data_IF_600140874264
#
_entry.id   IF_600140874264
#
_cell.length_a   1.000
_cell.length_b   1.000
_cell.length_c   1.000
_cell.angle_alpha   90.00
_cell.angle_beta   90.00
_cell.angle_gamma   90.00
#
_symmetry.space_group_name_H-M   'P 1'
#
loop_
_entity.id
_entity.type
_entity.pdbx_description
1 polymer ?
#
# COMPACT_ATOMS: atom_id res chain seq x y z
N UNK A 1 22.65 -8.82 17.23
CA UNK A 1 21.19 -8.82 18.42
C UNK A 1 20.26 -9.29 17.89
N UNK A 2 19.23 -9.89 16.85
CA UNK A 2 18.22 -10.32 16.65
C UNK A 2 17.28 -9.74 15.97
N UNK A 3 17.78 -8.32 15.98
CA UNK A 3 16.52 -7.36 15.77
C UNK A 3 15.75 -7.47 14.43
N UNK A 4 14.64 -6.45 14.88
CA UNK A 4 13.77 -6.56 13.36
C UNK A 4 13.70 -5.51 13.07
N UNK A 5 14.27 -4.70 12.43
CA UNK A 5 14.73 -3.56 11.80
C UNK A 5 13.99 -3.54 10.62
N UNK A 6 13.41 -2.65 10.29
CA UNK A 6 12.53 -2.04 9.41
C UNK A 6 12.89 -0.62 8.83
N UNK A 7 12.49 -0.47 7.41
CA UNK A 7 13.04 0.70 6.85
C UNK A 7 12.70 1.29 5.18
N UNK A 8 12.33 2.93 5.57
CA UNK A 8 11.91 3.25 3.76
C UNK A 8 12.81 4.09 4.12
N UNK A 9 13.22 3.90 2.70
CA UNK A 9 14.68 4.66 1.51
C UNK A 9 13.52 5.24 0.81
N UNK A 10 13.66 6.84 0.55
CA UNK A 10 13.25 7.84 -0.42
C UNK A 10 14.55 8.71 -1.01
N UNK A 11 13.79 8.45 -2.41
CA UNK A 11 15.10 9.18 -3.41
C UNK A 11 14.11 10.17 -4.40
N UNK A 12 14.46 11.18 -4.98
CA UNK A 12 13.94 11.60 -6.19
C UNK A 12 14.34 10.58 -7.62
N UNK A 13 14.97 10.14 -6.97
CA UNK A 13 16.22 8.58 -8.45
C UNK A 13 16.42 9.80 -9.59
N UNK A 14 16.98 10.91 -9.13
CA UNK A 14 18.00 11.62 -10.17
C UNK A 14 18.65 10.92 -10.75
N UNK A 15 19.02 11.61 -11.91
CA UNK A 15 20.36 10.31 -12.75
C UNK A 15 20.05 8.82 -12.31
N UNK A 16 18.90 8.52 -12.17
CA UNK A 16 18.57 7.25 -12.35
C UNK A 16 18.79 6.37 -11.18
N UNK A 17 19.51 6.75 -10.23
CA UNK A 17 20.28 6.42 -8.80
C UNK A 17 19.60 5.35 -7.82
N UNK A 18 18.25 5.47 -7.76
CA UNK A 18 17.53 4.71 -6.92
C UNK A 18 17.52 3.40 -7.88
N UNK A 19 17.51 3.33 -9.23
CA UNK A 19 17.16 2.05 -10.38
C UNK A 19 18.55 1.34 -10.70
N UNK A 20 19.20 1.91 -10.67
CA UNK A 20 20.93 1.48 -11.22
C UNK A 20 21.62 1.21 -9.78
N UNK A 21 21.49 2.01 -8.97
CA UNK A 21 22.97 1.98 -7.74
C UNK A 21 22.25 1.57 -6.84
N UNK A 22 20.97 2.43 -5.56
CA UNK A 22 20.30 1.84 -4.60
C UNK A 22 19.73 0.50 -4.62
N UNK A 23 18.99 0.33 -5.30
CA UNK A 23 18.09 -0.72 -5.50
C UNK A 23 18.83 -2.19 -5.63
N UNK A 24 19.59 -2.39 -6.59
CA UNK A 24 20.72 -3.46 -6.97
C UNK A 24 21.84 -3.47 -5.66
N UNK A 25 22.46 -2.52 -5.12
CA UNK A 25 23.13 -2.45 -4.09
C UNK A 25 22.28 -3.60 -2.98
N UNK A 26 20.81 -2.90 -2.43
CA UNK A 26 20.38 -3.34 -1.28
C UNK A 26 20.20 -4.75 -1.88
N UNK A 27 19.57 -4.82 -3.32
CA UNK A 27 18.94 -6.28 -3.39
C UNK A 27 20.54 -7.70 -3.24
N UNK A 28 20.91 -6.98 -4.08
CA UNK A 28 22.72 -7.90 -3.59
C UNK A 28 23.01 -8.20 -1.96
N UNK A 29 22.54 -7.41 -1.08
CA UNK A 29 23.14 -7.31 -0.19
C UNK A 29 22.13 -8.74 0.77
N UNK A 30 20.85 -8.40 0.26
CA UNK A 30 20.11 -9.17 0.99
C UNK A 30 19.95 -10.61 0.58
N UNK A 31 20.50 -10.74 -1.04
CA UNK A 31 20.37 -11.95 -2.03
C UNK A 31 21.95 -12.63 -1.77
N UNK A 32 22.74 -12.06 -1.28
CA UNK A 32 24.42 -12.33 -1.41
C UNK A 32 24.89 -11.68 -3.07
N UNK A 33 25.73 -12.26 -3.00
CA UNK A 33 26.85 -11.83 -4.33
C UNK A 33 27.97 -12.10 -4.23
N UNK A 34 28.35 -12.27 -5.63
CA UNK A 34 30.35 -12.64 -5.51
C UNK A 34 30.86 -11.69 -5.93
N UNK A 35 32.39 -11.56 -4.84
CA UNK A 35 33.24 -10.53 -5.25
C UNK A 35 34.07 -10.76 -6.85
N UNK A 36 33.96 -9.49 -7.46
CA UNK A 36 34.80 -9.73 -8.44
C UNK A 36 35.97 -9.24 -8.18
N UNK A 37 37.06 -10.27 -7.54
CA UNK A 37 38.45 -10.35 -7.01
C UNK A 37 39.56 -11.37 -7.37
N UNK A 38 40.79 -11.29 -7.20
CA UNK A 38 41.09 -12.36 -7.91
C UNK A 38 40.83 -14.04 -7.08
N UNK A 39 40.07 -14.33 -6.40
CA UNK A 39 39.67 -15.05 -5.23
C UNK A 39 38.25 -15.56 -5.43
N UNK A 40 37.33 -14.83 -6.03
CA UNK A 40 36.08 -14.90 -6.40
C UNK A 40 35.35 -15.29 -5.10
N UNK A 41 35.43 -14.56 -4.00
CA UNK A 41 34.58 -14.69 -2.56
C UNK A 41 33.35 -14.67 -2.83
N UNK A 42 32.22 -15.55 -1.89
CA UNK A 42 31.11 -15.38 -1.93
C UNK A 42 30.67 -14.81 -0.92
N UNK A 43 29.69 -13.92 -1.14
CA UNK A 43 28.97 -13.36 0.16
C UNK A 43 27.49 -13.56 0.66
N UNK A 44 27.58 -14.36 1.70
CA UNK A 44 25.89 -14.58 1.76
C UNK A 44 24.80 -13.44 2.40
N UNK A 45 24.10 -13.72 1.13
CA UNK A 45 23.09 -12.66 1.63
C UNK A 45 22.38 -12.51 3.03
N UNK A 46 22.10 -10.87 3.51
CA UNK A 46 21.85 -11.14 4.89
C UNK A 46 19.93 -11.58 5.29
N UNK A 47 19.55 -11.69 4.30
CA UNK A 47 18.02 -12.49 3.94
C UNK A 47 17.11 -11.06 4.29
N UNK A 48 15.91 -11.30 4.36
CA UNK A 48 14.91 -10.28 4.13
C UNK A 48 13.72 -10.19 3.29
N UNK A 49 13.19 -9.34 2.78
CA UNK A 49 11.95 -8.49 1.57
C UNK A 49 12.88 -7.39 1.12
N UNK A 50 12.68 -7.08 0.07
CA UNK A 50 12.99 -5.58 -0.61
C UNK A 50 11.55 -5.64 -1.75
N UNK A 51 11.06 -4.70 -1.92
CA UNK A 51 9.98 -3.94 -2.74
C UNK A 51 10.29 -2.37 -2.76
N UNK A 52 10.34 -2.59 -4.45
CA UNK A 52 10.27 -0.59 -4.92
C UNK A 52 8.97 -0.37 -5.52
N UNK A 53 8.77 1.22 -5.02
CA UNK A 53 7.78 1.52 -5.40
C UNK A 53 8.30 2.78 -6.45
N UNK A 54 7.10 3.05 -7.26
CA UNK A 54 7.38 3.92 -8.09
C UNK A 54 5.97 5.04 -7.89
N UNK A 55 6.18 6.31 -7.35
CA UNK A 55 5.05 7.21 -6.88
C UNK A 55 4.82 8.26 -8.18
N UNK A 56 3.49 8.73 -8.00
CA UNK A 56 3.30 10.18 -9.26
C UNK A 56 2.56 10.90 -8.19
N UNK A 57 2.49 12.07 -8.45
CA UNK A 57 1.45 12.95 -8.10
C UNK A 57 -0.14 13.45 -8.95
N UNK A 58 -1.27 13.23 -7.44
CA UNK A 58 -2.22 13.13 -8.52
C UNK A 58 -2.34 14.86 -8.49
N UNK A 59 -2.55 15.31 -9.84
CA UNK A 59 -2.87 17.38 -10.08
C UNK A 59 -4.02 17.56 -9.07
N UNK A 60 -4.01 18.17 -8.06
CA UNK A 60 -4.90 18.83 -7.12
C UNK A 60 -4.83 20.37 -7.07
N UNK A 61 -5.91 21.16 -7.61
CA UNK A 61 -5.42 22.56 -7.74
C UNK A 61 -5.46 22.98 -6.76
N UNK A 62 -6.35 22.79 -5.72
CA UNK A 62 -6.60 22.70 -4.06
C UNK A 62 -7.03 21.24 -3.58
N UNK A 63 -6.03 20.80 -2.29
CA UNK A 63 -6.45 20.17 -1.61
C UNK A 63 -7.90 20.38 -0.94
N UNK A 64 -8.38 21.23 -0.74
CA UNK A 64 -9.65 21.46 -0.24
C UNK A 64 -11.37 21.50 -1.05
N UNK A 65 -10.73 21.03 -2.26
CA UNK A 65 -11.78 21.20 -3.38
C UNK A 65 -10.93 19.87 -4.43
N UNK A 66 -10.80 18.53 -4.06
CA UNK A 66 -10.96 17.81 -4.50
C UNK A 66 -12.83 17.30 -4.82
N UNK A 67 -12.35 16.64 -6.46
CA UNK A 67 -13.60 16.68 -6.72
C UNK A 67 -13.98 15.11 -6.68
N UNK A 68 -15.17 14.65 -7.17
CA UNK A 68 -15.58 12.88 -6.50
C UNK A 68 -14.45 11.74 -7.91
N UNK A 69 -14.07 12.70 -8.98
CA UNK A 69 -13.21 11.71 -9.99
C UNK A 69 -11.97 11.96 -9.56
N UNK A 70 -11.53 12.77 -8.64
CA UNK A 70 -10.19 12.68 -7.77
C UNK A 70 -9.99 11.93 -6.91
N UNK A 71 -11.06 12.44 -5.97
CA UNK A 71 -11.18 11.60 -4.94
C UNK A 71 -11.07 9.61 -5.38
N UNK A 72 -11.97 9.18 -6.33
CA UNK A 72 -11.94 7.92 -7.08
C UNK A 72 -10.42 7.36 -7.55
N UNK A 73 -9.76 8.38 -8.28
CA UNK A 73 -8.57 8.60 -8.80
C UNK A 73 -7.72 8.01 -7.60
N UNK A 74 -7.30 8.99 -5.99
CA UNK A 74 -6.55 8.96 -5.44
C UNK A 74 -6.91 6.69 -5.07
N UNK A 75 -8.31 6.98 -4.69
CA UNK A 75 -8.24 5.36 -4.12
C UNK A 75 -8.08 4.14 -4.95
N UNK A 76 -8.16 4.77 -6.18
CA UNK A 76 -7.41 3.56 -7.19
C UNK A 76 -5.90 3.29 -6.79
N UNK A 77 -5.45 4.57 -6.86
CA UNK A 77 -4.02 4.76 -7.27
C UNK A 77 -3.32 4.10 -5.25
N UNK A 78 -3.98 4.66 -4.69
CA UNK A 78 -3.43 4.67 -2.84
C UNK A 78 -3.49 3.18 -2.60
N UNK A 79 -4.08 2.02 -3.25
CA UNK A 79 -4.00 0.48 -2.96
C UNK A 79 -2.53 0.08 -2.81
N UNK A 80 -1.63 0.40 -3.52
CA UNK A 80 -0.30 -0.02 -3.04
C UNK A 80 -0.07 0.35 -1.34
N UNK A 81 -0.29 2.09 -0.71
CA UNK A 81 0.12 2.27 -0.07
C UNK A 81 -0.85 1.59 1.17
N UNK A 82 -1.69 1.49 1.26
CA UNK A 82 -2.90 0.91 2.11
C UNK A 82 -1.93 -1.04 2.24
N UNK A 83 -2.19 -1.30 1.31
CA UNK A 83 -1.04 -2.84 1.30
C UNK A 83 0.45 -2.40 2.49
N UNK A 84 1.39 -1.74 2.02
CA UNK A 84 2.33 -0.98 2.73
C UNK A 84 1.52 -1.01 4.43
N UNK A 85 0.37 -0.31 4.46
CA UNK A 85 -0.28 -0.08 5.95
C UNK A 85 -0.95 -1.37 7.01
N UNK A 86 -1.10 -2.31 5.55
CA UNK A 86 -1.29 -3.56 6.34
C UNK A 86 -0.68 -4.76 6.47
N UNK A 87 0.71 -4.20 5.76
CA UNK A 87 1.97 -5.37 5.51
C UNK A 87 1.19 -6.65 5.07
N UNK A 88 0.41 -6.09 3.68
CA UNK A 88 -0.03 -7.13 2.72
C UNK A 88 0.35 -6.97 1.79
N UNK A 89 1.61 -7.45 1.05
CA UNK A 89 2.49 -7.06 0.02
C UNK A 89 2.42 -7.00 -1.29
N UNK A 90 1.25 -8.49 -1.39
CA UNK A 90 1.47 -9.40 -2.66
C UNK A 90 0.00 -9.05 -3.21
N UNK A 91 -0.12 -8.39 -4.34
CA UNK A 91 -1.33 -8.16 -4.82
C UNK A 91 -1.41 -9.39 -5.82
N UNK A 92 -2.88 -9.61 -5.02
CA UNK A 92 -3.68 -11.07 -5.69
C UNK A 92 -4.48 -10.68 -6.83
N UNK A 93 -5.07 -9.70 -6.63
CA UNK A 93 -6.26 -9.84 -7.98
C UNK A 93 -6.92 -7.88 -7.90
N UNK A 94 -7.24 -7.44 -9.20
CA UNK A 94 -6.97 -6.23 -9.56
C UNK A 94 -8.30 -6.30 -10.77
N UNK A 95 -9.64 -5.56 -10.22
CA UNK A 95 -10.24 -5.52 -11.13
C UNK A 95 -10.97 -3.69 -11.21
N UNK A 96 -12.46 -3.36 -11.95
CA UNK A 96 -12.58 -2.07 -11.88
C UNK A 96 -13.09 -1.90 -10.96
N UNK A 97 -13.62 -2.51 -9.82
CA UNK A 97 -14.48 -2.93 -8.59
C UNK A 97 -13.65 -2.46 -7.43
N UNK A 98 -12.66 -3.41 -7.65
CA UNK A 98 -11.67 -3.84 -6.17
C UNK A 98 -10.16 -4.11 -6.28
N UNK A 99 -9.60 -3.88 -5.32
CA UNK A 99 -7.76 -4.82 -5.56
C UNK A 99 -7.94 -5.45 -3.88
N UNK A 100 -7.11 -6.77 -4.23
CA UNK A 100 -6.51 -7.43 -3.22
C UNK A 100 -5.38 -7.52 -2.86
N UNK A 101 -4.90 -7.40 -1.56
CA UNK A 101 -3.85 -7.92 -0.97
C UNK A 101 -3.33 -9.03 -0.34
N UNK A 102 -2.44 -9.72 -0.31
CA UNK A 102 -2.42 -10.55 0.70
C UNK A 102 -0.66 -10.85 1.49
N UNK A 103 -0.58 -11.13 2.52
CA UNK A 103 0.83 -10.83 3.39
C UNK A 103 0.73 -12.59 2.92
N UNK A 104 2.43 -12.54 2.87
CA UNK A 104 3.21 -13.79 2.32
C UNK A 104 2.94 -14.84 2.66
N UNK A 105 2.34 -14.78 4.32
CA UNK A 105 1.96 -16.18 5.17
C UNK A 105 0.77 -16.53 5.07
N UNK A 106 0.13 -15.98 4.02
CA UNK A 106 -1.66 -16.05 3.45
C UNK A 106 -2.78 -16.14 4.56
N UNK A 107 -2.04 -14.91 5.58
CA UNK A 107 -2.91 -15.72 7.21
C UNK A 107 -3.71 -13.83 7.10
N UNK A 108 -3.58 -12.64 6.68
CA UNK A 108 -4.49 -11.56 6.24
C UNK A 108 -4.03 -10.80 4.67
N UNK A 109 -5.11 -10.59 4.98
CA UNK A 109 -5.74 -9.93 3.40
C UNK A 109 -6.27 -8.31 3.82
N UNK A 110 -6.19 -7.39 2.61
CA UNK A 110 -6.00 -6.24 2.43
C UNK A 110 -7.17 -6.07 1.42
N UNK A 111 -8.49 -5.38 1.42
CA UNK A 111 -9.14 -5.63 0.50
C UNK A 111 -9.62 -3.64 0.03
N UNK A 112 -9.53 -3.21 -0.95
CA UNK A 112 -10.15 -2.12 -1.33
C UNK A 112 -11.41 -2.23 -2.43
N UNK A 113 -12.89 -1.87 -2.09
CA UNK A 113 -13.81 -1.69 -2.65
C UNK A 113 -13.25 -0.05 -3.63
N UNK A 114 -13.64 -0.21 -4.57
CA UNK A 114 -14.01 0.97 -5.24
C UNK A 114 -14.83 1.67 -5.53
N UNK A 115 -16.42 1.23 -5.78
CA UNK A 115 -17.58 1.19 -5.96
C UNK A 115 -18.99 2.35 -4.68
N UNK A 116 -19.19 2.71 -4.89
CA UNK A 116 -20.28 3.00 -3.75
C UNK A 116 -22.01 2.25 -4.08
N UNK A 117 -22.33 1.58 -4.62
CA UNK A 117 -22.77 0.50 -4.81
C UNK A 117 -22.43 -0.77 -4.85
N UNK A 118 -23.47 -1.85 -4.27
CA UNK A 118 -23.10 -3.26 -3.62
C UNK A 118 -22.88 -4.02 -5.07
N UNK A 119 -22.84 -3.89 -6.58
CA UNK A 119 -23.15 -4.96 -7.45
C UNK A 119 -21.60 -5.65 -7.11
N UNK A 120 -20.33 -5.57 -6.74
CA UNK A 120 -19.28 -6.71 -6.51
C UNK A 120 -18.80 -6.58 -5.07
N UNK A 121 -20.32 -6.13 -4.00
CA UNK A 121 -19.54 -6.19 -2.52
C UNK A 121 -19.34 -7.46 -2.27
N UNK A 122 -20.29 -8.27 -2.18
CA UNK A 122 -20.59 -9.37 -1.42
C UNK A 122 -19.89 -10.76 -2.75
N UNK A 123 -19.41 -10.48 -3.61
CA UNK A 123 -18.50 -11.33 -4.64
C UNK A 123 -17.04 -10.75 -3.53
N UNK A 124 -16.64 -9.43 -3.49
CA UNK A 124 -15.34 -9.56 -2.98
C UNK A 124 -15.67 -9.89 -1.26
N UNK A 125 -16.69 -10.00 -0.87
CA UNK A 125 -16.58 -10.45 0.79
C UNK A 125 -16.72 -12.23 0.41
N UNK A 126 -17.18 -12.72 -0.20
CA UNK A 126 -16.87 -14.51 -0.30
C UNK A 126 -15.47 -14.35 -0.50
N UNK A 127 -15.10 -13.38 -1.21
CA UNK A 127 -13.36 -14.13 -0.92
C UNK A 127 -12.14 -13.66 -0.29
N UNK A 128 -12.98 -12.93 0.92
CA UNK A 128 -12.22 -12.67 2.71
C UNK A 128 -13.01 -13.75 3.49
N UNK A 129 -13.46 -14.61 3.03
CA UNK A 129 -14.02 -15.79 4.20
C UNK A 129 -13.23 -16.05 4.74
N UNK A 130 -12.62 -16.50 5.92
CA UNK A 130 -12.20 -17.41 7.04
C UNK A 130 -10.66 -16.58 7.18
N UNK A 131 -10.22 -15.44 6.29
CA UNK A 131 -9.13 -15.09 6.79
C UNK A 131 -9.21 -13.46 7.42
N UNK A 132 -7.94 -13.18 8.53
CA UNK A 132 -7.79 -11.53 8.99
C UNK A 132 -7.76 -10.80 7.66
N UNK A 133 -9.33 -10.20 7.82
CA UNK A 133 -8.61 -9.08 6.55
C UNK A 133 -9.26 -7.87 6.89
N UNK A 134 -8.88 -6.72 6.58
CA UNK A 134 -9.57 -5.04 6.42
C UNK A 134 -9.14 -4.44 4.87
N UNK A 135 -11.30 -4.43 5.02
CA UNK A 135 -11.99 -3.99 4.09
C UNK A 135 -11.83 -2.49 4.11
N UNK A 136 -11.29 -2.14 3.12
CA UNK A 136 -11.84 -0.35 2.97
C UNK A 136 -12.51 -0.43 1.79
N UNK A 137 -13.47 0.56 1.66
CA UNK A 137 -14.62 1.13 1.44
C UNK A 137 -14.97 2.40 0.99
N UNK A 138 -14.86 2.61 -0.37
CA UNK A 138 -15.01 4.06 -1.17
C UNK A 138 -16.16 4.47 -0.30
N UNK A 139 -16.05 5.73 0.18
CA UNK A 139 -16.71 6.75 0.82
C UNK A 139 -16.54 7.92 0.33
N UNK A 140 -17.74 8.78 0.37
CA UNK A 140 -17.52 10.60 0.92
C UNK A 140 -17.53 10.92 2.06
N UNK A 141 -17.39 10.43 2.87
CA UNK A 141 -17.37 10.50 4.02
C UNK A 141 -17.58 9.13 5.44
N UNK A 142 -17.33 9.56 6.72
CA UNK A 142 -17.28 8.28 7.43
C UNK A 142 -18.23 7.35 7.13
N UNK A 143 -17.93 6.18 6.90
CA UNK A 143 -19.04 5.35 6.95
C UNK A 143 -19.25 4.53 8.29
N UNK A 144 -20.49 4.21 8.68
CA UNK A 144 -20.84 3.92 9.86
C UNK A 144 -20.89 2.03 10.25
N UNK A 145 -19.65 1.82 10.58
CA UNK A 145 -19.36 0.33 10.74
C UNK A 145 -20.86 -0.27 11.27
N UNK A 146 -21.43 0.35 11.85
CA UNK A 146 -22.68 -0.52 12.55
C UNK A 146 -23.33 -1.26 11.27
N UNK A 147 -23.31 -0.82 10.21
CA UNK A 147 -24.34 -1.22 8.99
C UNK A 147 -23.20 -2.36 8.33
N UNK A 148 -21.87 -2.96 8.55
CA UNK A 148 -20.73 -4.27 8.13
C UNK A 148 -21.48 -5.12 9.40
N UNK A 149 -22.21 -5.11 10.41
CA UNK A 149 -22.08 -5.78 11.21
C UNK A 149 -22.73 -7.74 10.95
N UNK A 150 -23.31 -7.56 10.06
CA UNK A 150 -23.62 -8.85 9.38
C UNK A 150 -22.41 -10.01 8.82
N UNK A 151 -21.29 -9.11 8.23
CA UNK A 151 -20.29 -8.87 7.93
C UNK A 151 -18.96 -10.29 9.29
N UNK A 152 -18.44 -11.10 8.68
CA UNK A 152 -18.11 -12.18 9.59
C UNK A 152 -16.67 -11.47 10.19
N UNK A 153 -16.61 -11.74 11.84
CA UNK A 153 -15.65 -10.87 12.76
C UNK A 153 -14.27 -10.79 12.45
N UNK A 154 -13.91 -11.51 11.36
CA UNK A 154 -12.19 -11.72 10.60
C UNK A 154 -12.05 -10.32 9.87
N UNK A 155 -13.66 -9.63 9.79
CA UNK A 155 -13.56 -8.61 8.83
C UNK A 155 -13.73 -7.09 9.38
N UNK A 156 -12.39 -6.46 9.13
CA UNK A 156 -12.77 -5.53 9.36
C UNK A 156 -12.71 -3.99 8.83
N UNK A 157 -13.93 -3.37 8.72
CA UNK A 157 -14.60 -2.21 7.75
C UNK A 157 -13.80 -0.41 8.03
N UNK A 158 -12.90 -0.58 6.90
CA UNK A 158 -12.19 1.21 7.32
C UNK A 158 -12.65 2.31 5.89
N UNK A 159 -12.72 3.10 6.07
CA UNK A 159 -13.26 4.03 4.71
C UNK A 159 -12.26 4.92 3.90
N UNK A 160 -12.47 5.21 3.28
CA UNK A 160 -11.34 5.49 1.90
C UNK A 160 -12.13 6.16 0.90
N UNK A 161 -11.68 7.59 0.38
CA UNK A 161 -10.03 8.11 0.44
C UNK A 161 -9.98 9.42 2.28
N UNK A 162 -11.09 9.37 2.57
CA UNK A 162 -10.68 10.50 3.26
C UNK A 162 -10.01 10.61 4.78
N UNK A 163 -9.82 9.68 5.36
CA UNK A 163 -8.69 9.62 6.12
C UNK A 163 -7.13 9.88 5.76
N UNK A 164 -7.33 9.84 4.19
CA UNK A 164 -5.78 9.91 3.38
C UNK A 164 -5.48 11.44 3.02
N UNK A 165 -7.12 11.94 2.41
CA UNK A 165 -7.01 13.90 2.61
C UNK A 165 -6.93 14.24 3.52
N UNK A 166 -7.13 13.64 5.06
CA UNK A 166 -6.56 14.45 6.10
C UNK A 166 -5.42 14.82 6.40
N UNK A 167 -4.52 13.49 6.35
CA UNK A 167 -2.89 13.48 6.36
C UNK A 167 -2.71 14.34 5.14
N UNK A 168 -3.17 14.76 3.99
CA UNK A 168 -2.60 15.49 3.02
C UNK A 168 -2.87 16.93 3.37
N UNK A 169 -4.20 17.41 4.19
CA UNK A 169 -4.16 18.54 4.56
C UNK A 169 -3.79 19.17 6.04
N UNK A 170 -3.11 18.23 6.29
CA UNK A 170 -2.68 18.71 7.78
C UNK A 170 -0.97 18.68 7.30
N UNK A 171 -0.42 18.04 6.46
CA UNK A 171 1.11 18.27 5.60
C UNK A 171 1.00 19.31 5.36
N UNK A 172 -0.11 20.00 4.41
CA UNK A 172 0.04 21.19 3.69
C UNK A 172 -0.40 22.33 4.71
N UNK A 173 -1.17 22.35 5.73
CA UNK A 173 -1.42 23.22 6.57
C UNK A 173 -0.12 23.82 7.71
N UNK A 174 0.86 22.46 8.03
CA UNK A 174 1.98 22.61 8.45
C UNK A 174 3.27 23.05 7.95
N UNK A 175 3.42 23.26 5.92
CA UNK A 175 4.34 23.61 5.29
C UNK A 175 3.98 25.37 4.97
N UNK A 176 2.58 25.69 4.87
CA UNK A 176 2.26 27.03 4.82
C UNK A 176 2.69 27.63 6.30
N UNK A 177 2.30 27.44 7.32
CA UNK A 177 2.83 27.89 8.41
C UNK A 177 4.66 27.91 8.26
N UNK A 178 5.45 27.96 8.01
CA UNK A 178 6.85 27.67 8.18
C UNK A 178 7.56 28.97 6.84
#
# INVERSE_FOLDING_TARGET
>A
DKGKRRFILCTNNEGQIAEEVCYPRIEKIIKGYTKKSKNSEKINGLGGNLQYFKTDLIPVERIDNINDKQRHELTEKAGQMIAIKENTFEEVEICEWYQIFENKDKTRKTAIYFRENADKFEELVKKMKNEKTVLYVFSYGVIDKELFKYLGKNITIEDIPEPILEIYREINLTIKDK
#
